data_IF_636330573730
#
_entry.id   IF_636330573730
#
_cell.length_a   1.000
_cell.length_b   1.000
_cell.length_c   1.000
_cell.angle_alpha   90.00
_cell.angle_beta   90.00
_cell.angle_gamma   90.00
#
_symmetry.space_group_name_H-M   'P 1'
#
loop_
_entity.id
_entity.type
_entity.pdbx_description
1 polymer ?
#
# COMPACT_ATOMS: atom_id res chain seq x y z
N UNK A 1 0.71 -21.31 -11.35
CA UNK A 1 1.02 -21.70 -10.19
C UNK A 1 1.28 -19.93 -9.91
N UNK A 2 0.63 -19.54 -9.03
CA UNK A 2 1.00 -18.17 -8.13
C UNK A 2 2.04 -17.62 -8.43
N UNK A 3 3.13 -16.84 -9.02
CA UNK A 3 4.05 -16.56 -8.75
C UNK A 3 3.98 -15.73 -7.12
N UNK A 4 4.65 -16.45 -6.33
CA UNK A 4 5.06 -15.75 -4.82
C UNK A 4 6.02 -14.96 -4.45
N UNK A 5 5.06 -13.52 -4.87
CA UNK A 5 6.52 -12.54 -5.34
C UNK A 5 7.14 -12.09 -3.71
N UNK A 6 8.45 -11.87 -3.73
CA UNK A 6 8.88 -11.92 -2.58
C UNK A 6 8.63 -10.95 -1.75
N UNK A 7 8.74 -10.99 -0.45
CA UNK A 7 8.11 -10.46 0.29
C UNK A 7 8.99 -9.10 0.72
N UNK A 8 10.13 -9.11 0.26
CA UNK A 8 10.45 -7.49 0.21
C UNK A 8 9.55 -6.28 -0.69
N UNK A 9 8.61 -6.59 -1.34
CA UNK A 9 7.92 -5.88 -2.14
C UNK A 9 6.55 -5.44 -1.30
N UNK A 10 5.92 -6.01 -0.07
CA UNK A 10 5.30 -6.13 0.88
C UNK A 10 5.28 -5.20 1.30
N UNK A 11 4.66 -3.93 1.53
CA UNK A 11 5.29 -2.96 3.04
C UNK A 11 4.89 -3.63 4.23
N UNK A 12 5.90 -3.21 4.68
CA UNK A 12 6.39 -3.73 6.18
C UNK A 12 6.73 -2.79 7.50
N UNK A 13 6.54 -3.16 8.53
CA UNK A 13 7.06 -1.81 9.55
C UNK A 13 8.48 -1.63 9.37
N UNK A 14 9.59 -2.25 8.98
CA UNK A 14 10.92 -2.40 8.30
C UNK A 14 10.77 -1.70 7.29
N UNK A 15 10.04 -2.49 6.70
CA UNK A 15 10.53 -1.67 5.10
C UNK A 15 8.85 -0.71 4.84
N UNK A 16 8.77 0.74 5.28
CA UNK A 16 7.19 0.68 5.20
C UNK A 16 7.04 1.07 4.00
N UNK A 17 6.01 1.44 3.14
CA UNK A 17 5.40 2.42 1.81
C UNK A 17 3.89 1.79 1.18
N UNK A 18 3.81 2.34 0.50
CA UNK A 18 2.71 1.70 -0.21
C UNK A 18 2.83 0.93 -1.85
N UNK A 19 2.27 0.21 -1.82
CA UNK A 19 2.32 -0.98 -2.81
C UNK A 19 0.73 -1.13 -3.44
N UNK A 20 0.96 -0.68 -4.85
CA UNK A 20 -0.79 -1.11 -5.45
C UNK A 20 0.14 -2.31 -6.54
N UNK A 21 -1.40 -3.06 -6.82
CA UNK A 21 -0.61 -4.27 -8.00
C UNK A 21 -1.66 -4.19 -9.15
N UNK A 22 -1.54 -3.78 -10.20
CA UNK A 22 -2.74 -3.82 -11.52
C UNK A 22 -3.21 -4.76 -11.33
N UNK A 23 -5.08 -5.03 -11.38
CA UNK A 23 -5.50 -6.37 -12.55
C UNK A 23 -5.38 -6.51 -13.35
N UNK A 24 -5.98 -7.79 -14.03
CA UNK A 24 -5.96 -8.08 -15.21
C UNK A 24 -7.58 -7.91 -15.63
N UNK A 25 -8.05 -8.47 -16.69
CA UNK A 25 -9.61 -8.84 -16.88
C UNK A 25 -9.70 -10.38 -16.23
N UNK A 26 -9.23 -10.60 -15.20
CA UNK A 26 -9.91 -12.18 -14.86
C UNK A 26 -9.41 -11.84 -13.34
N UNK A 27 -8.28 -10.89 -13.15
CA UNK A 27 -8.28 -10.75 -11.60
C UNK A 27 -7.98 -8.95 -10.77
N UNK A 28 -8.55 -9.20 -9.85
CA UNK A 28 -8.95 -7.90 -8.95
C UNK A 28 -7.56 -6.67 -8.87
N UNK A 29 -7.25 -5.85 -8.56
CA UNK A 29 -6.40 -4.99 -8.25
C UNK A 29 -6.36 -4.69 -6.84
N UNK A 30 -4.71 -5.02 -6.41
CA UNK A 30 -4.80 -4.86 -5.02
C UNK A 30 -4.07 -4.26 -4.64
N UNK A 31 -4.02 -3.39 -3.08
CA UNK A 31 -3.38 -2.42 -2.60
C UNK A 31 -2.81 -2.60 -0.80
N UNK A 32 -1.83 -2.37 -0.52
CA UNK A 32 -1.88 -2.44 0.70
C UNK A 32 -0.90 -1.33 0.91
N UNK A 33 -0.85 -0.99 2.10
CA UNK A 33 0.57 0.01 2.62
C UNK A 33 0.86 -0.47 4.19
N UNK A 34 2.28 0.37 4.86
CA UNK A 34 2.57 0.48 5.78
C UNK A 34 3.20 2.16 6.21
N UNK A 35 2.46 2.95 6.68
CA UNK A 35 3.24 3.97 7.37
C UNK A 35 4.42 3.91 8.41
N UNK A 36 5.53 4.33 7.86
CA UNK A 36 6.59 4.27 8.36
C UNK A 36 6.77 5.34 9.53
N UNK A 37 5.49 6.39 9.68
CA UNK A 37 5.66 7.33 10.63
C UNK A 37 4.67 7.33 11.51
N UNK A 38 3.85 6.62 11.40
CA UNK A 38 2.56 6.03 13.09
C UNK A 38 2.37 4.25 13.03
N UNK A 39 3.24 3.67 11.86
CA UNK A 39 2.61 2.35 11.78
C UNK A 39 1.21 1.95 11.62
N UNK A 40 0.50 2.51 10.84
CA UNK A 40 -0.49 2.40 10.46
C UNK A 40 -0.68 1.20 9.19
N UNK A 41 -1.37 0.61 8.83
CA UNK A 41 -1.40 -0.30 7.71
C UNK A 41 -2.76 -0.79 7.45
N UNK A 42 -2.90 -0.62 6.12
CA UNK A 42 -4.02 -0.82 5.45
C UNK A 42 -4.03 -2.14 4.11
N UNK A 43 -5.29 -2.76 3.57
CA UNK A 43 -4.96 -3.40 2.65
C UNK A 43 -6.60 -3.30 1.76
N UNK A 44 -6.50 -2.79 0.09
CA UNK A 44 -7.45 -2.73 -0.52
C UNK A 44 -7.99 -4.07 -1.53
N UNK A 45 -8.77 -4.73 -1.91
CA UNK A 45 -9.32 -5.49 -2.88
C UNK A 45 -9.81 -5.41 -3.92
N UNK A 46 -9.80 -4.20 -5.12
CA UNK A 46 -10.56 -3.98 -5.83
C UNK A 46 -10.34 -2.71 -6.69
N UNK A 47 -10.79 -2.06 -7.76
CA UNK A 47 -9.99 -0.50 -8.34
C UNK A 47 -10.36 0.14 -7.76
N UNK A 48 -11.73 0.13 -7.23
CA UNK A 48 -12.18 1.64 -6.53
C UNK A 48 -11.64 1.20 -4.87
N UNK A 49 -11.23 0.19 -4.57
CA UNK A 49 -11.26 0.13 -2.95
C UNK A 49 -9.55 0.83 -3.33
N UNK A 50 -8.61 0.33 -3.76
CA UNK A 50 -7.15 0.37 -4.30
C UNK A 50 -7.23 2.00 -4.42
N UNK A 51 -7.71 2.35 -5.39
CA UNK A 51 -7.87 3.87 -5.25
C UNK A 51 -8.14 4.89 -4.55
N UNK A 52 -9.23 4.39 -3.30
CA UNK A 52 -9.56 5.00 -2.05
C UNK A 52 -8.61 4.76 -1.30
N UNK A 53 -7.62 3.71 -1.13
CA UNK A 53 -6.73 3.20 -0.30
C UNK A 53 -5.52 3.82 -1.21
N UNK A 54 -5.01 4.62 -1.88
CA UNK A 54 -3.93 5.34 -2.57
C UNK A 54 -4.58 6.46 -1.98
N UNK A 55 -5.13 6.96 -2.11
CA UNK A 55 -6.05 8.27 -1.71
C UNK A 55 -5.66 8.82 -0.25
N UNK A 56 -6.35 7.79 0.72
CA UNK A 56 -5.85 7.88 2.08
C UNK A 56 -4.31 7.91 2.76
N UNK A 57 -4.07 7.22 2.25
CA UNK A 57 -2.50 7.01 2.38
C UNK A 57 -1.68 8.27 1.82
N UNK A 58 -2.31 9.08 0.91
CA UNK A 58 -1.72 10.29 0.14
C UNK A 58 -2.22 11.56 1.45
N UNK A 59 -3.32 11.19 1.28
CA UNK A 59 -4.01 12.56 2.44
C UNK A 59 -3.60 12.53 3.93
N UNK A 60 -3.53 11.52 4.28
CA UNK A 60 -3.37 10.62 5.82
C UNK A 60 -2.31 10.19 6.38
N UNK A 61 -1.58 9.50 5.57
CA UNK A 61 0.02 8.80 5.73
C UNK A 61 0.93 8.92 4.80
N UNK A 62 1.38 7.99 4.07
CA UNK A 62 2.59 8.18 3.67
C UNK A 62 3.82 9.70 3.52
N UNK A 63 3.34 10.45 2.73
CA UNK A 63 3.87 12.13 2.73
C UNK A 63 3.66 13.02 3.55
N UNK A 64 2.40 12.80 4.32
CA UNK A 64 2.16 14.07 5.03
C UNK A 64 2.35 12.98 6.85
N UNK A 65 3.11 12.01 6.73
CA UNK A 65 3.95 11.90 8.09
C UNK A 65 5.14 11.40 7.82
N UNK A 66 5.46 11.18 6.57
CA UNK A 66 6.80 11.64 6.13
C UNK A 66 7.88 12.83 6.18
N UNK A 67 6.99 13.85 6.05
CA UNK A 67 6.95 15.20 6.40
C UNK A 67 7.58 15.45 8.08
N UNK A 68 7.47 14.68 9.24
CA UNK A 68 7.45 14.84 10.37
C UNK A 68 8.92 14.53 10.50
N UNK A 69 9.75 13.95 10.08
CA UNK A 69 11.13 13.55 10.27
C UNK A 69 12.17 14.65 9.46
N UNK A 70 12.04 15.99 10.84
CA UNK A 70 13.39 16.63 10.60
C UNK A 70 14.08 15.85 12.15
#
# INVERSE_FOLDING_TARGET
MARKLPAYLNPTPESPGLRVRGGTQHTRSQGDYVCGGCGAEDHANGDNDVKALVEDYTDNHGPAHRGGRR
#
